data_IF_272943082765
#
_entry.id   IF_272943082765
#
_cell.length_a   1.000
_cell.length_b   1.000
_cell.length_c   1.000
_cell.angle_alpha   90.00
_cell.angle_beta   90.00
_cell.angle_gamma   90.00
#
_symmetry.space_group_name_H-M   'P 1'
#
loop_
_entity.id
_entity.type
_entity.pdbx_description
1 polymer ?
#
# COMPACT_ATOMS: atom_id res chain seq x y z
N UNK A 1 -19.72 -15.22 3.86
CA UNK A 1 -19.19 -14.74 2.24
C UNK A 1 -19.02 -13.21 2.42
N UNK A 2 -17.80 -12.76 3.19
CA UNK A 2 -17.64 -11.18 3.54
C UNK A 2 -16.79 -10.21 2.60
N UNK A 3 -17.05 -9.97 1.16
CA UNK A 3 -16.10 -9.22 0.82
C UNK A 3 -16.31 -7.94 0.81
N UNK A 4 -15.50 -7.21 2.03
CA UNK A 4 -15.54 -6.11 1.43
C UNK A 4 -14.05 -5.35 1.94
N UNK A 5 -13.01 -5.55 0.94
CA UNK A 5 -11.78 -5.52 0.84
C UNK A 5 -10.84 -4.51 -0.29
N UNK A 6 -12.08 -3.59 -1.25
CA UNK A 6 -12.00 -2.81 -1.81
C UNK A 6 -11.39 -1.32 -1.72
N UNK A 7 -12.38 -1.18 -0.69
CA UNK A 7 -12.52 0.59 -0.13
C UNK A 7 -10.76 1.11 0.06
N UNK A 8 -10.15 0.25 0.88
CA UNK A 8 -8.69 0.99 1.18
C UNK A 8 -7.69 1.16 0.36
N UNK A 9 -7.42 0.26 -0.69
CA UNK A 9 -6.56 -0.10 -1.73
C UNK A 9 -6.50 0.96 -2.42
N UNK A 10 -7.94 1.20 -3.04
CA UNK A 10 -8.21 2.79 -4.13
C UNK A 10 -7.74 3.81 -3.08
N UNK A 11 -7.81 4.44 -2.04
CA UNK A 11 -7.45 5.26 -0.73
C UNK A 11 -5.90 5.25 -0.81
N UNK A 12 -4.75 4.33 -1.13
CA UNK A 12 -3.34 4.03 -1.03
C UNK A 12 -3.60 4.63 -2.55
N UNK A 13 -4.23 4.12 -2.92
CA UNK A 13 -3.58 4.30 -4.84
C UNK A 13 -3.79 5.71 -5.24
N UNK A 14 -5.00 5.93 -4.95
CA UNK A 14 -5.51 8.12 -4.84
C UNK A 14 -4.09 8.54 -3.97
N UNK A 15 -3.48 8.22 -2.66
CA UNK A 15 -3.02 8.83 -2.40
C UNK A 15 -1.23 9.16 -2.94
N UNK A 16 -0.86 7.97 -3.31
CA UNK A 16 -0.05 7.30 -4.98
C UNK A 16 0.00 8.65 -5.80
N UNK A 17 -1.27 8.46 -6.56
CA UNK A 17 -1.20 9.45 -7.80
C UNK A 17 -1.22 10.79 -6.92
N UNK A 18 -1.70 11.28 -5.84
CA UNK A 18 -1.71 12.56 -5.56
C UNK A 18 -0.29 13.02 -5.62
N UNK A 19 0.72 12.02 -5.08
CA UNK A 19 1.94 12.39 -4.36
C UNK A 19 3.01 12.45 -6.19
N UNK A 20 3.16 12.28 -7.10
CA UNK A 20 3.38 11.56 -8.48
C UNK A 20 2.80 10.15 -8.97
N UNK A 21 2.81 9.33 -8.42
CA UNK A 21 2.66 8.64 -8.87
C UNK A 21 3.36 7.53 -8.86
N UNK A 22 4.05 6.23 -9.57
CA UNK A 22 5.30 5.92 -9.67
C UNK A 22 5.07 4.66 -8.66
N UNK A 23 4.04 4.58 -7.98
CA UNK A 23 4.07 3.24 -6.83
C UNK A 23 3.24 2.28 -7.32
N UNK A 24 3.16 0.96 -7.16
CA UNK A 24 2.02 0.06 -7.29
C UNK A 24 2.08 -0.57 -5.76
N UNK A 25 0.56 -0.59 -5.63
CA UNK A 25 -0.25 -1.10 -4.61
C UNK A 25 -0.47 -2.39 -4.62
N UNK A 26 0.17 -3.81 -3.61
CA UNK A 26 0.06 -5.23 -4.24
C UNK A 26 -0.75 -5.11 -2.62
N UNK A 27 -1.90 -5.91 -2.47
CA UNK A 27 -2.16 -6.51 -1.30
C UNK A 27 -1.79 -7.91 -1.52
N UNK A 28 -0.80 -8.16 -0.17
CA UNK A 28 -0.08 -9.64 0.42
C UNK A 28 -0.52 -9.64 1.22
N UNK A 29 -1.13 -11.01 1.38
CA UNK A 29 -1.77 -11.87 3.00
C UNK A 29 -2.52 -11.09 3.52
N UNK A 30 -1.77 -10.62 5.08
CA UNK A 30 -2.63 -9.62 5.67
C UNK A 30 -2.13 -7.92 5.73
N UNK A 31 -1.71 -7.75 4.48
CA UNK A 31 -0.78 -6.26 4.16
C UNK A 31 -0.91 -5.65 3.11
N UNK A 32 -0.28 -4.91 2.72
CA UNK A 32 0.07 -4.24 1.42
C UNK A 32 1.52 -4.28 1.08
N UNK A 33 2.05 -4.47 0.22
CA UNK A 33 2.75 -3.94 -0.51
C UNK A 33 3.49 -3.55 -1.16
N UNK A 34 3.81 -2.15 -1.10
CA UNK A 34 4.21 -0.61 -2.08
C UNK A 34 5.50 -1.05 -3.09
N UNK A 35 5.54 -1.26 -4.20
CA UNK A 35 6.56 -1.67 -5.14
C UNK A 35 6.52 -0.44 -6.04
N UNK A 36 7.96 -0.33 -6.56
CA UNK A 36 8.25 0.86 -7.85
C UNK A 36 7.32 0.19 -8.93
N UNK A 37 6.42 1.24 -9.71
CA UNK A 37 6.24 0.21 -11.12
C UNK A 37 7.33 0.73 -12.06
N UNK A 38 8.77 1.13 -11.82
CA UNK A 38 9.60 1.21 -12.84
C UNK A 38 10.09 0.00 -12.75
N UNK A 39 10.19 -0.49 -11.10
CA UNK A 39 11.52 -1.37 -11.14
C UNK A 39 10.92 -2.91 -10.87
N UNK A 40 10.03 -2.40 -10.12
CA UNK A 40 8.94 -3.80 -9.60
C UNK A 40 9.53 -3.93 -7.98
N UNK A 41 10.50 -3.25 -7.36
CA UNK A 41 11.38 -3.41 -6.51
C UNK A 41 10.43 -2.81 -5.17
N UNK A 42 10.04 -3.75 -4.11
CA UNK A 42 9.25 -3.48 -3.13
C UNK A 42 10.11 -2.27 -2.42
N UNK A 43 9.14 -1.12 -2.19
CA UNK A 43 9.78 0.04 -1.43
C UNK A 43 9.32 0.27 0.52
N UNK A 44 8.05 -0.15 0.33
CA UNK A 44 7.76 -0.19 1.58
C UNK A 44 6.49 -1.66 1.87
N UNK A 45 6.22 -1.89 3.05
CA UNK A 45 4.82 -2.89 3.71
C UNK A 45 4.22 -2.17 4.41
N UNK A 46 2.84 -2.27 4.10
CA UNK A 46 2.18 -2.20 5.40
C UNK A 46 1.52 -3.20 5.67
N UNK A 47 0.85 -2.97 7.04
CA UNK A 47 0.35 -3.49 7.68
C UNK A 47 -0.97 -2.89 8.11
N UNK A 48 -2.33 -3.34 7.53
CA UNK A 48 -3.65 -2.41 8.74
C UNK A 48 -3.61 -2.82 9.71
N UNK A 49 -4.03 -2.22 10.67
CA UNK A 49 -3.78 -2.07 12.01
C UNK A 49 -4.74 -2.83 12.91
N UNK A 50 -6.14 -3.10 11.84
CA UNK A 50 -7.14 -3.38 12.41
C UNK A 50 -8.25 -2.58 13.30
N UNK A 51 -7.35 -1.08 13.44
CA UNK A 51 -8.21 0.05 13.90
C UNK A 51 -8.59 0.45 12.60
N UNK A 52 -9.77 1.02 12.56
CA UNK A 52 -10.47 2.23 10.97
C UNK A 52 -9.86 1.24 10.20
N UNK A 53 -9.02 2.51 9.72
CA UNK A 53 -8.13 2.93 8.31
C UNK A 53 -6.78 3.16 8.25
N UNK A 54 -6.73 2.94 9.07
CA UNK A 54 -5.00 2.96 10.17
C UNK A 54 -3.88 1.91 9.21
N UNK A 55 -3.13 2.06 8.68
CA UNK A 55 -1.79 1.49 8.45
C UNK A 55 -0.80 1.52 8.98
N UNK A 56 -0.11 0.37 9.60
CA UNK A 56 1.31 0.38 10.42
C UNK A 56 2.11 0.29 9.28
N UNK A 57 3.17 0.56 9.04
CA UNK A 57 3.79 0.78 8.26
C UNK A 57 5.30 0.26 8.74
N UNK A 58 5.61 -1.17 8.62
CA UNK A 58 6.37 -1.99 8.65
C UNK A 58 7.71 -1.89 8.69
N UNK A 59 7.50 -1.46 7.27
CA UNK A 59 9.34 -1.20 6.83
C UNK A 59 9.13 -0.59 5.67
N UNK A 60 10.13 0.53 5.60
CA UNK A 60 9.99 1.59 4.30
C UNK A 60 11.64 2.06 3.96
N UNK A 61 11.99 1.72 2.54
CA UNK A 61 13.21 1.38 1.63
C UNK A 61 12.54 2.76 0.59
N UNK A 62 11.93 3.85 0.89
CA UNK A 62 11.81 4.87 -0.12
C UNK A 62 13.28 5.46 -0.30
N UNK A 63 13.93 4.78 -1.30
CA UNK A 63 14.94 6.05 -1.83
C UNK A 63 14.80 7.39 -1.83
N UNK A 64 15.68 8.06 -0.84
CA UNK A 64 15.18 9.63 -0.63
C UNK A 64 15.66 10.68 -2.19
#
# INVERSE_FOLDING_TARGET
>A
MGVIRQCRLKRIEGFNQARGGGVIVRKAARGYTLLRERTGTPIARLRPSGNGDTVQVLWWNGER
#
